data_IF_919986749674
#
_entry.id   IF_919986749674
#
_cell.length_a   1.000
_cell.length_b   1.000
_cell.length_c   1.000
_cell.angle_alpha   90.00
_cell.angle_beta   90.00
_cell.angle_gamma   90.00
#
_symmetry.space_group_name_H-M   'P 1'
#
loop_
_entity.id
_entity.type
_entity.pdbx_description
1 polymer ?
#
# COMPACT_ATOMS: atom_id res chain seq x y z
N UNK A 1 6.75 4.71 8.78
CA UNK A 1 6.07 5.78 9.11
C UNK A 1 6.82 6.91 9.64
N UNK A 2 6.25 8.02 9.59
CA UNK A 2 6.74 8.94 10.11
C UNK A 2 6.70 9.71 11.23
N UNK A 3 7.50 9.04 12.33
CA UNK A 3 7.02 9.58 13.91
C UNK A 3 6.80 10.61 14.14
N UNK A 4 6.98 12.05 13.46
CA UNK A 4 6.57 12.80 13.75
C UNK A 4 5.01 13.84 13.65
N UNK A 5 4.48 13.12 12.80
CA UNK A 5 3.06 13.10 12.17
C UNK A 5 2.31 11.47 12.20
N UNK A 6 1.50 11.69 13.39
CA UNK A 6 0.80 10.69 13.96
C UNK A 6 0.45 11.05 15.42
N UNK A 7 -1.28 10.57 15.84
CA UNK A 7 -1.13 10.95 17.40
C UNK A 7 -0.08 10.05 18.27
N UNK A 8 0.35 8.99 17.54
CA UNK A 8 1.07 8.61 18.78
C UNK A 8 2.34 9.32 19.26
N UNK A 9 3.12 10.16 18.41
CA UNK A 9 3.95 11.17 18.08
C UNK A 9 3.65 12.60 19.24
N UNK A 10 2.48 13.26 18.63
CA UNK A 10 1.56 13.69 19.64
C UNK A 10 1.26 13.64 21.15
N UNK A 11 1.09 12.52 21.78
CA UNK A 11 0.24 11.74 22.89
C UNK A 11 0.70 10.70 23.11
N UNK A 12 2.38 10.74 22.90
CA UNK A 12 3.18 9.75 23.29
C UNK A 12 2.95 8.25 23.73
N UNK A 13 2.07 7.78 22.71
CA UNK A 13 1.52 6.52 22.97
C UNK A 13 1.94 5.11 22.39
N UNK A 14 2.75 5.85 21.58
CA UNK A 14 3.89 4.57 20.54
C UNK A 14 4.72 3.83 20.76
N UNK A 15 4.71 3.67 22.29
CA UNK A 15 6.02 3.14 22.89
C UNK A 15 7.05 3.98 23.55
N UNK A 16 7.15 5.00 23.76
CA UNK A 16 8.07 6.02 23.19
C UNK A 16 8.84 6.18 24.76
N UNK A 17 7.41 5.74 25.99
CA UNK A 17 7.74 5.88 27.40
C UNK A 17 8.65 4.42 27.88
N UNK A 18 8.13 3.74 27.09
CA UNK A 18 9.06 2.13 27.40
C UNK A 18 10.39 1.80 27.04
N UNK A 19 11.03 2.71 26.57
CA UNK A 19 12.15 3.21 26.36
C UNK A 19 13.05 4.40 27.14
N UNK A 20 14.48 3.66 27.01
CA UNK A 20 15.22 4.41 28.08
C UNK A 20 15.27 6.10 27.64
N UNK A 21 15.45 7.19 28.26
CA UNK A 21 15.69 8.28 27.59
C UNK A 21 16.99 8.68 26.27
N UNK A 22 17.99 7.85 26.91
CA UNK A 22 19.37 8.03 26.21
C UNK A 22 18.64 7.15 24.63
N UNK A 23 18.88 6.02 24.91
CA UNK A 23 18.22 5.44 23.89
C UNK A 23 17.42 6.04 23.14
N UNK A 24 16.26 6.47 23.23
CA UNK A 24 15.34 7.64 22.36
C UNK A 24 15.89 8.58 21.95
N UNK A 25 17.09 9.89 22.40
CA UNK A 25 17.88 10.46 21.88
C UNK A 25 18.47 10.22 20.74
N UNK A 26 18.97 8.69 21.00
CA UNK A 26 20.01 8.23 19.85
C UNK A 26 19.16 7.71 18.60
N UNK A 27 18.14 7.38 18.85
CA UNK A 27 17.34 6.95 18.07
C UNK A 27 16.57 8.19 17.05
N UNK A 28 16.35 8.88 17.72
CA UNK A 28 15.70 9.97 16.98
C UNK A 28 16.64 10.90 16.19
N UNK A 29 17.97 11.13 16.42
CA UNK A 29 19.44 11.69 15.99
C UNK A 29 19.48 10.79 14.60
N UNK A 30 19.58 9.05 14.59
CA UNK A 30 19.99 8.45 13.94
C UNK A 30 18.93 8.45 12.56
N UNK A 31 17.19 8.36 12.85
CA UNK A 31 16.20 8.64 12.32
C UNK A 31 16.52 9.74 11.21
N UNK A 32 16.97 10.63 11.91
CA UNK A 32 16.66 12.12 11.21
C UNK A 32 18.13 11.73 10.17
N UNK A 33 19.02 11.66 10.58
CA UNK A 33 20.20 11.34 9.60
C UNK A 33 20.07 10.13 7.87
N UNK A 34 19.36 8.66 8.49
CA UNK A 34 18.75 8.29 7.70
C UNK A 34 17.32 8.83 6.70
N UNK A 35 16.87 9.50 7.24
CA UNK A 35 15.67 10.39 6.06
C UNK A 35 16.45 11.23 5.55
N UNK A 36 17.75 11.92 6.01
CA UNK A 36 18.25 12.87 5.00
C UNK A 36 19.15 12.29 4.22
N UNK A 37 19.30 11.19 3.93
CA UNK A 37 19.98 9.97 3.03
C UNK A 37 21.43 9.91 3.03
N UNK A 38 21.11 9.66 4.61
CA UNK A 38 22.88 9.58 5.27
C UNK A 38 23.16 8.48 6.08
N UNK A 39 22.82 7.71 5.57
CA UNK A 39 22.72 5.75 6.41
C UNK A 39 24.17 5.53 7.11
N UNK A 40 25.32 5.66 6.78
CA UNK A 40 26.36 5.83 6.95
C UNK A 40 26.39 6.69 8.66
N UNK A 41 26.36 7.96 8.39
CA UNK A 41 26.19 8.64 9.59
C UNK A 41 25.16 8.54 10.44
N UNK A 42 23.98 7.68 9.75
CA UNK A 42 23.06 7.48 11.18
C UNK A 42 23.35 6.10 11.65
N UNK A 43 24.34 5.26 11.17
CA UNK A 43 24.53 4.23 11.80
C UNK A 43 25.17 3.90 13.46
N UNK A 44 26.19 5.02 13.99
CA UNK A 44 26.39 5.00 15.01
C UNK A 44 25.46 5.26 15.94
N UNK A 45 24.59 6.41 16.03
CA UNK A 45 23.35 6.52 16.68
C UNK A 45 21.95 5.76 16.70
N UNK A 46 22.28 4.92 15.96
CA UNK A 46 21.48 3.57 16.30
C UNK A 46 21.41 2.78 16.37
N UNK A 47 22.80 2.22 16.15
CA UNK A 47 23.61 1.10 17.24
C UNK A 47 23.66 1.64 18.82
N UNK A 48 23.99 2.60 19.10
CA UNK A 48 24.24 3.33 20.23
C UNK A 48 22.67 3.28 20.92
N UNK A 49 21.55 3.28 19.85
CA UNK A 49 20.53 3.94 21.01
C UNK A 49 20.06 2.02 21.16
N UNK A 50 20.12 1.16 20.19
CA UNK A 50 20.20 -0.19 20.75
C UNK A 50 21.12 -1.07 21.85
N UNK A 51 22.00 -0.47 22.14
CA UNK A 51 23.43 -0.58 23.42
C UNK A 51 22.41 0.26 24.39
N UNK A 52 21.77 1.47 24.23
CA UNK A 52 21.59 1.98 25.33
C UNK A 52 20.05 1.21 26.01
N UNK A 53 19.39 0.50 24.74
CA UNK A 53 17.48 0.18 25.14
C UNK A 53 17.57 -0.94 24.55
N UNK A 54 17.79 -2.45 24.59
CA UNK A 54 17.24 -3.44 23.77
C UNK A 54 16.20 -3.44 23.27
N UNK A 55 15.79 -2.83 24.37
CA UNK A 55 14.08 -3.18 24.01
C UNK A 55 13.62 -1.99 22.92
N UNK A 56 14.18 -0.54 22.27
CA UNK A 56 14.03 -0.12 21.50
C UNK A 56 14.07 -0.96 20.60
N UNK A 57 12.51 -1.53 19.73
CA UNK A 57 12.54 -1.94 19.02
C UNK A 57 12.78 -1.24 17.51
N UNK A 58 12.56 0.21 17.62
CA UNK A 58 12.41 0.95 16.83
C UNK A 58 13.63 1.33 16.17
N UNK A 59 14.84 1.27 16.99
CA UNK A 59 15.72 1.91 16.94
C UNK A 59 16.70 0.47 15.48
N UNK A 60 16.20 -1.18 16.40
CA UNK A 60 16.75 -2.25 15.37
C UNK A 60 15.57 -2.00 13.96
N UNK A 61 14.50 -1.18 13.66
CA UNK A 61 13.80 -1.41 12.30
C UNK A 61 14.88 -0.42 11.78
N UNK A 62 15.18 0.83 11.98
CA UNK A 62 16.05 1.58 11.70
C UNK A 62 17.40 1.00 11.11
N UNK A 63 17.64 0.54 11.91
CA UNK A 63 19.29 -0.24 11.40
C UNK A 63 18.91 -0.78 10.48
N UNK A 64 17.88 -1.97 10.25
CA UNK A 64 17.88 -3.19 9.34
C UNK A 64 17.65 -2.15 8.12
N UNK A 65 16.97 -1.11 7.79
CA UNK A 65 16.34 -0.66 6.75
C UNK A 65 17.53 0.43 6.34
N UNK A 66 18.66 1.14 7.15
CA UNK A 66 19.72 1.75 6.16
C UNK A 66 20.95 0.64 6.00
N UNK A 67 21.06 -0.55 6.13
CA UNK A 67 21.88 -1.48 6.12
C UNK A 67 21.76 -2.23 4.99
N UNK A 68 21.14 -1.56 3.64
CA UNK A 68 21.09 -2.13 1.97
C UNK A 68 22.56 -2.38 1.32
N UNK A 69 23.44 -2.22 1.90
CA UNK A 69 24.22 -2.58 1.48
C UNK A 69 25.30 -4.04 2.18
N UNK A 70 24.34 -4.41 2.71
CA UNK A 70 24.52 -5.43 3.85
C UNK A 70 23.14 -6.44 3.97
N UNK A 71 22.88 -6.99 3.04
CA UNK A 71 21.16 -7.38 3.24
C UNK A 71 21.16 -8.31 4.55
N UNK A 72 22.11 -9.22 4.24
CA UNK A 72 22.11 -10.05 5.19
C UNK A 72 22.29 -9.84 6.84
N UNK A 73 23.01 -8.70 7.00
CA UNK A 73 22.77 -8.15 8.24
C UNK A 73 21.79 -7.38 8.34
N UNK A 74 20.85 -7.05 7.81
CA UNK A 74 19.54 -6.01 7.17
C UNK A 74 18.66 -7.18 7.84
N UNK A 75 18.53 -7.91 6.96
CA UNK A 75 17.72 -9.58 7.88
C UNK A 75 18.27 -10.16 8.78
N UNK A 76 19.03 -10.18 9.39
CA UNK A 76 19.73 -10.64 10.84
C UNK A 76 19.31 -9.86 12.20
N UNK A 77 19.37 -8.63 11.68
CA UNK A 77 18.83 -7.24 12.62
C UNK A 77 17.61 -7.53 13.16
N UNK A 78 16.75 -7.48 11.47
CA UNK A 78 14.72 -7.66 11.80
C UNK A 78 14.70 -8.92 12.53
N UNK A 79 15.03 -9.61 12.09
CA UNK A 79 14.77 -11.31 12.99
C UNK A 79 15.16 -11.46 14.47
N UNK A 80 16.86 -10.47 14.56
CA UNK A 80 16.52 -10.57 16.02
C UNK A 80 15.83 -9.84 16.90
N UNK A 81 15.11 -8.79 16.44
CA UNK A 81 13.96 -7.30 17.06
C UNK A 81 12.87 -8.45 16.54
N UNK A 82 12.38 -9.29 16.15
CA UNK A 82 11.39 -10.01 16.19
C UNK A 82 11.36 -11.13 17.72
N UNK A 83 12.52 -11.55 17.61
CA UNK A 83 12.71 -12.55 18.79
C UNK A 83 12.48 -11.49 20.35
N UNK A 84 12.88 -10.26 20.15
CA UNK A 84 13.31 -9.69 21.31
C UNK A 84 11.84 -8.90 21.45
N UNK A 85 10.92 -8.54 20.32
CA UNK A 85 9.91 -8.45 20.13
C UNK A 85 8.60 -9.01 21.34
N UNK A 86 8.93 -10.46 20.85
CA UNK A 86 8.13 -11.37 20.89
C UNK A 86 8.54 -11.41 22.44
N UNK A 87 9.66 -11.81 22.64
CA UNK A 87 9.81 -11.85 24.49
C UNK A 87 9.08 -10.91 25.60
N UNK A 88 9.41 -9.62 24.32
CA UNK A 88 9.17 -8.32 25.30
C UNK A 88 7.15 -8.74 25.87
N UNK A 89 6.78 -9.03 24.52
CA UNK A 89 4.89 -9.33 24.56
C UNK A 89 4.70 -10.30 25.47
N UNK A 90 5.69 -11.53 25.87
CA UNK A 90 5.39 -12.40 26.80
C UNK A 90 5.49 -11.84 28.07
N UNK A 91 6.65 -11.09 28.31
CA UNK A 91 7.05 -10.12 29.41
C UNK A 91 6.20 -9.48 29.92
N UNK A 92 5.61 -8.62 29.42
CA UNK A 92 4.55 -8.12 29.43
C UNK A 92 3.33 -8.03 29.60
N UNK A 93 2.58 -9.30 28.68
CA UNK A 93 1.25 -9.52 28.31
C UNK A 93 1.31 -10.84 28.90
N UNK A 94 2.33 -11.44 29.41
CA UNK A 94 1.96 -12.97 30.14
C UNK A 94 2.40 -14.18 29.16
N UNK A 95 2.21 -15.61 29.68
CA UNK A 95 2.37 -16.34 28.83
C UNK A 95 1.25 -16.77 27.71
N UNK A 96 0.59 -16.41 27.69
CA UNK A 96 -0.99 -16.37 26.76
C UNK A 96 -1.09 -15.35 25.90
N UNK A 97 0.08 -14.30 25.55
CA UNK A 97 0.29 -13.27 25.23
C UNK A 97 -0.01 -13.55 23.65
N UNK A 98 -0.30 -14.78 23.05
CA UNK A 98 0.00 -14.88 21.88
C UNK A 98 -1.34 -15.86 21.75
N UNK A 99 -1.81 -16.89 22.54
CA UNK A 99 -3.15 -17.73 22.14
C UNK A 99 -4.69 -17.28 21.78
N UNK A 100 -4.54 -18.15 20.67
CA UNK A 100 -5.67 -17.26 19.68
C UNK A 100 -7.31 -17.97 20.90
N UNK A 101 -7.13 -18.33 21.86
CA UNK A 101 -8.15 -18.42 22.46
C UNK A 101 -7.89 -17.41 23.62
N UNK A 102 -6.98 -16.10 23.79
CA UNK A 102 -6.60 -15.53 24.77
C UNK A 102 -7.21 -14.13 24.59
N UNK A 103 -6.99 -13.30 25.57
CA UNK A 103 -7.56 -11.82 25.43
C UNK A 103 -6.77 -10.97 24.75
N UNK A 104 -5.62 -11.00 23.82
CA UNK A 104 -5.06 -10.50 23.33
C UNK A 104 -4.85 -10.51 21.87
N UNK A 105 -4.84 -11.77 21.21
CA UNK A 105 -4.95 -12.02 19.80
C UNK A 105 -6.09 -11.16 19.27
N UNK A 106 -6.22 -10.81 17.97
CA UNK A 106 -7.13 -9.69 17.62
C UNK A 106 -6.83 -8.62 17.76
N UNK A 107 -6.51 -8.03 19.01
CA UNK A 107 -6.68 -6.60 19.78
C UNK A 107 -4.92 -5.75 19.66
N UNK A 108 -3.61 -6.59 19.30
CA UNK A 108 -2.95 -5.99 19.19
C UNK A 108 -2.74 -4.53 19.18
N UNK A 109 -3.62 -3.85 17.81
CA UNK A 109 -3.30 -2.85 17.66
C UNK A 109 -3.91 -1.40 18.65
N UNK A 110 -4.80 -2.39 19.36
CA UNK A 110 -5.89 -1.73 20.38
C UNK A 110 -5.20 -1.76 21.91
N UNK A 111 -3.79 -2.48 22.30
CA UNK A 111 -2.94 -2.42 23.19
C UNK A 111 -1.74 -1.38 22.89
N UNK A 112 -1.80 -0.54 23.20
CA UNK A 112 -0.42 0.43 22.70
C UNK A 112 1.13 -0.28 23.28
N UNK A 113 1.07 -1.44 24.11
CA UNK A 113 2.32 -1.63 23.88
C UNK A 113 2.91 -2.43 23.44
N UNK A 114 2.09 -3.55 22.29
CA UNK A 114 2.32 -3.77 21.49
C UNK A 114 2.62 -3.68 20.14
N UNK A 115 2.14 -2.34 19.80
CA UNK A 115 2.31 -1.63 18.70
C UNK A 115 4.14 -1.52 18.36
N UNK A 116 5.11 -1.33 18.84
CA UNK A 116 6.27 -1.19 18.62
C UNK A 116 6.45 -2.56 18.01
N UNK A 117 5.76 -4.27 18.51
CA UNK A 117 6.42 -5.36 17.92
C UNK A 117 5.27 -5.20 16.79
N UNK A 118 3.99 -4.64 16.60
CA UNK A 118 3.55 -4.98 14.91
C UNK A 118 4.14 -4.16 13.84
N UNK A 119 4.98 -2.91 14.57
CA UNK A 119 5.94 -2.48 13.42
C UNK A 119 6.94 -3.13 13.11
N UNK A 120 7.56 -4.18 14.21
CA UNK A 120 8.79 -4.76 13.31
C UNK A 120 8.38 -5.86 12.28
N UNK A 121 6.91 -6.85 12.66
CA UNK A 121 6.52 -7.43 11.79
C UNK A 121 6.21 -6.90 10.59
N UNK A 122 6.04 -5.66 10.25
CA UNK A 122 5.41 -4.74 9.21
C UNK A 122 6.84 -4.49 8.24
N UNK A 123 8.13 -4.04 9.29
CA UNK A 123 9.48 -3.70 8.41
C UNK A 123 9.85 -4.98 8.00
N UNK A 124 9.65 -6.46 8.37
CA UNK A 124 10.12 -7.49 8.35
C UNK A 124 9.28 -7.89 6.81
N UNK A 125 7.88 -7.73 6.89
CA UNK A 125 7.42 -8.40 5.45
C UNK A 125 8.10 -7.29 4.66
N UNK A 126 8.70 -5.84 4.64
CA UNK A 126 9.29 -5.03 3.73
C UNK A 126 10.61 -5.74 3.03
N UNK A 127 11.06 -5.78 4.23
CA UNK A 127 12.40 -6.15 4.21
C UNK A 127 12.83 -7.21 3.48
N UNK A 128 12.04 -8.49 3.58
CA UNK A 128 11.92 -9.68 3.21
C UNK A 128 11.75 -9.84 1.81
N UNK A 129 10.98 -8.58 1.43
CA UNK A 129 10.98 -8.52 -0.29
C UNK A 129 11.95 -8.18 -1.00
N UNK A 130 12.65 -6.75 -0.18
CA UNK A 130 13.20 -5.74 -0.65
C UNK A 130 14.91 -6.10 -0.72
N UNK A 131 14.84 -7.12 0.96
CA UNK A 131 16.56 -7.69 0.68
C UNK A 131 16.63 -9.23 0.21
N UNK A 132 15.81 -10.03 0.55
CA UNK A 132 16.11 -11.38 0.27
C UNK A 132 14.85 -11.88 -0.70
N UNK A 133 14.17 -11.21 -1.58
CA UNK A 133 13.08 -11.34 -2.48
C UNK A 133 12.21 -13.07 -1.76
N UNK A 134 12.72 -12.79 -0.54
CA UNK A 134 11.64 -13.87 0.56
C UNK A 134 9.94 -13.62 0.51
N UNK A 135 9.72 -14.45 -0.52
CA UNK A 135 8.04 -13.99 -0.29
C UNK A 135 7.07 -14.98 0.40
N UNK A 136 7.75 -16.13 0.83
CA UNK A 136 7.51 -16.86 1.83
C UNK A 136 7.54 -16.60 3.44
N UNK A 137 8.60 -15.59 3.95
CA UNK A 137 8.82 -15.25 4.98
C UNK A 137 7.63 -14.05 5.28
N UNK A 138 7.61 -13.25 3.89
CA UNK A 138 6.61 -12.34 3.90
C UNK A 138 5.47 -12.50 4.49
N UNK A 139 4.82 -13.61 3.49
CA UNK A 139 3.63 -14.17 3.69
C UNK A 139 3.42 -14.57 4.71
N UNK A 140 4.03 -15.29 5.39
CA UNK A 140 3.66 -15.59 6.81
C UNK A 140 3.85 -14.49 8.00
N UNK A 141 4.69 -13.83 7.71
CA UNK A 141 4.63 -12.75 8.60
C UNK A 141 3.50 -11.96 8.96
N UNK A 142 2.77 -11.63 7.21
CA UNK A 142 1.62 -10.70 6.78
C UNK A 142 0.59 -11.74 7.37
N UNK A 143 0.43 -13.01 7.81
CA UNK A 143 -0.61 -14.17 8.14
C UNK A 143 -0.72 -13.83 9.84
N UNK A 144 -0.02 -13.83 9.92
CA UNK A 144 0.98 -13.44 11.57
C UNK A 144 0.42 -12.08 11.92
N UNK A 145 0.43 -10.87 11.23
CA UNK A 145 -0.05 -9.80 11.75
C UNK A 145 -1.48 -9.58 11.31
N UNK A 146 -2.44 -10.26 10.62
CA UNK A 146 -3.61 -10.20 10.28
C UNK A 146 -4.63 -11.49 11.13
N UNK A 147 -3.66 -12.24 11.86
CA UNK A 147 -3.93 -12.94 12.72
C UNK A 147 -4.29 -12.36 14.47
N UNK A 148 -2.73 -11.37 14.69
CA UNK A 148 -2.66 -10.66 15.66
C UNK A 148 -3.85 -9.15 15.60
N UNK A 149 -3.86 -8.68 14.25
CA UNK A 149 -4.44 -7.36 14.45
C UNK A 149 -5.52 -8.00 12.81
N UNK A 150 -6.69 -8.06 13.17
CA UNK A 150 -7.54 -8.60 12.23
C UNK A 150 -8.03 -7.58 11.50
N UNK A 151 -8.35 -6.33 11.80
CA UNK A 151 -8.79 -4.97 11.53
C UNK A 151 -7.68 -4.29 10.37
N UNK A 152 -6.40 -4.97 10.21
CA UNK A 152 -5.25 -4.46 9.16
C UNK A 152 -5.26 -3.06 9.41
N UNK A 153 -5.25 -2.84 10.35
CA UNK A 153 -4.77 -1.44 10.91
C UNK A 153 -3.51 -1.10 10.40
N UNK A 154 -2.38 -2.14 9.64
CA UNK A 154 -1.02 -1.52 9.74
C UNK A 154 -1.05 -1.97 7.77
N UNK A 155 -2.52 -2.00 7.34
CA UNK A 155 -2.30 -1.72 5.74
C UNK A 155 -1.88 -3.51 4.92
N UNK A 156 -1.36 -4.53 5.53
CA UNK A 156 -0.95 -5.45 5.16
C UNK A 156 -2.04 -6.24 4.41
N UNK A 157 -3.41 -6.04 4.49
CA UNK A 157 -4.15 -7.23 3.51
C UNK A 157 -3.69 -6.87 1.85
N UNK A 158 -3.38 -5.80 1.51
CA UNK A 158 -2.98 -5.40 0.19
C UNK A 158 -2.03 -5.78 -0.35
N UNK A 159 -1.25 -6.65 0.48
CA UNK A 159 0.11 -7.38 0.06
C UNK A 159 0.05 -8.95 0.06
N UNK A 160 -1.17 -9.24 0.65
CA UNK A 160 -0.99 -10.83 1.07
C UNK A 160 -1.00 -11.42 -0.10
N UNK A 161 -2.48 -11.31 -0.77
CA UNK A 161 -2.59 -12.06 -2.21
C UNK A 161 -1.33 -11.95 -3.47
N UNK A 162 -0.80 -10.83 -3.65
CA UNK A 162 0.48 -11.01 -4.32
C UNK A 162 1.39 -11.92 -3.50
N UNK A 163 1.81 -11.40 -2.24
CA UNK A 163 2.50 -12.63 -1.81
C UNK A 163 2.54 -14.37 -1.88
N UNK A 164 0.99 -14.56 -1.85
CA UNK A 164 0.81 -15.90 -1.57
C UNK A 164 1.17 -16.23 -3.47
N UNK A 165 0.51 -15.25 -4.16
CA UNK A 165 1.16 -15.66 -6.21
C UNK A 165 2.31 -15.82 -6.37
N UNK A 166 3.28 -15.37 -5.93
CA UNK A 166 4.79 -15.35 -5.66
C UNK A 166 5.19 -16.59 -5.27
N UNK A 167 4.61 -17.68 -3.97
CA UNK A 167 5.09 -18.25 -3.46
C UNK A 167 3.99 -19.77 -3.96
N UNK A 168 3.21 -19.58 -5.28
CA UNK A 168 2.21 -20.41 -5.72
C UNK A 168 0.99 -21.09 -4.90
N UNK A 169 0.89 -20.33 -3.73
CA UNK A 169 -0.45 -20.65 -3.06
C UNK A 169 -1.69 -20.02 -4.10
N UNK A 170 -1.76 -20.88 -5.06
CA UNK A 170 -3.06 -19.52 -5.69
C UNK A 170 -4.49 -19.65 -5.40
N UNK A 171 -4.99 -20.74 -4.45
CA UNK A 171 -6.07 -21.18 -3.98
C UNK A 171 -6.13 -19.90 -2.37
N UNK A 172 -5.00 -20.04 -1.96
CA UNK A 172 -5.18 -19.47 -0.82
C UNK A 172 -5.49 -17.68 -1.20
N UNK A 173 -4.86 -17.84 -2.39
CA UNK A 173 -4.47 -16.57 -3.09
C UNK A 173 -5.96 -16.00 -3.83
N UNK A 174 -6.84 -16.82 -3.75
CA UNK A 174 -7.84 -16.66 -4.48
C UNK A 174 -8.85 -16.40 -3.38
N UNK A 175 -8.63 -17.23 -2.57
CA UNK A 175 -9.80 -17.24 -1.36
C UNK A 175 -9.72 -16.55 -1.05
N UNK A 176 -8.54 -15.84 -0.27
CA UNK A 176 -8.41 -14.32 0.55
C UNK A 176 -8.74 -13.41 -0.69
N UNK A 177 -8.57 -13.18 -0.95
CA UNK A 177 -9.37 -11.81 -2.44
C UNK A 177 -10.18 -12.07 -2.82
N UNK A 178 -11.37 -12.83 -2.50
CA UNK A 178 -13.06 -13.62 -2.51
C UNK A 178 -13.26 -13.02 -1.17
N UNK A 179 -12.59 -13.21 -0.06
CA UNK A 179 -13.04 -12.45 1.45
C UNK A 179 -13.19 -11.27 1.06
N UNK A 180 -12.43 -10.53 0.80
CA UNK A 180 -12.11 -9.01 1.20
C UNK A 180 -13.44 -8.52 -0.41
N UNK A 181 -13.13 -8.61 -1.08
CA UNK A 181 -14.03 -8.65 -2.06
C UNK A 181 -15.77 -8.32 -2.05
N UNK A 182 -15.88 -9.77 -1.37
CA UNK A 182 -17.19 -10.15 -0.76
C UNK A 182 -17.56 -9.05 0.25
N UNK A 183 -16.54 -8.96 1.46
CA UNK A 183 -16.22 -7.77 2.41
C UNK A 183 -16.68 -6.54 1.78
N UNK A 184 -15.87 -5.95 0.96
CA UNK A 184 -16.21 -4.75 0.13
C UNK A 184 -17.81 -4.60 -0.47
N UNK A 185 -18.37 -5.32 -0.70
CA UNK A 185 -19.61 -5.57 -1.91
C UNK A 185 -20.80 -5.59 -1.32
N UNK A 186 -20.50 -6.36 0.26
CA UNK A 186 -21.59 -6.96 1.12
C UNK A 186 -21.77 -6.13 2.96
N UNK A 187 -20.49 -6.12 2.74
CA UNK A 187 -20.72 -4.78 4.26
C UNK A 187 -21.72 -4.29 4.81
N UNK A 188 -22.07 -4.27 6.08
CA UNK A 188 -22.54 -3.03 6.51
C UNK A 188 -20.99 -2.69 7.49
N UNK A 189 -21.81 -1.89 8.06
CA UNK A 189 -19.94 -0.69 8.64
C UNK A 189 -19.84 -1.59 9.92
N UNK A 190 -18.34 -2.46 9.89
CA UNK A 190 -17.33 -2.89 10.73
C UNK A 190 -17.30 -4.31 10.44
N UNK A 191 -17.99 -5.01 9.40
CA UNK A 191 -17.40 -6.55 9.43
C UNK A 191 -16.03 -6.93 9.55
N UNK A 192 -15.25 -7.10 10.06
CA UNK A 192 -13.92 -7.66 10.08
C UNK A 192 -13.85 -9.23 9.79
N UNK A 193 -13.24 -9.61 8.79
CA UNK A 193 -12.73 -11.25 8.48
C UNK A 193 -12.08 -11.40 9.39
N UNK A 194 -12.57 -12.89 10.13
CA UNK A 194 -11.92 -13.66 10.91
C UNK A 194 -10.41 -14.22 10.55
N UNK A 195 -9.18 -13.79 11.37
CA UNK A 195 -7.72 -13.63 11.23
C UNK A 195 -7.65 -12.33 9.64
N UNK A 196 -8.70 -11.62 9.72
CA UNK A 196 -7.94 -10.84 8.59
C UNK A 196 -8.38 -11.21 7.14
N UNK A 197 -9.19 -12.63 7.09
CA UNK A 197 -9.45 -13.24 5.93
C UNK A 197 -8.32 -14.11 5.61
N UNK A 198 -7.02 -14.31 6.56
CA UNK A 198 -5.96 -15.09 6.15
C UNK A 198 -6.08 -16.66 7.32
N UNK A 199 -7.07 -17.10 6.89
CA UNK A 199 -8.19 -18.19 8.00
C UNK A 199 -7.13 -19.68 7.40
N UNK A 200 -7.63 -19.88 6.08
CA UNK A 200 -6.80 -20.83 5.17
C UNK A 200 -7.19 -21.98 5.78
N UNK A 201 -8.80 -22.45 5.99
CA UNK A 201 -9.26 -23.59 6.55
C UNK A 201 -9.11 -24.92 5.58
N UNK A 202 -8.69 -24.47 4.60
CA UNK A 202 -8.84 -25.59 3.21
C UNK A 202 -10.29 -25.84 2.96
N UNK A 203 -10.99 -24.80 2.58
CA UNK A 203 -12.09 -24.31 1.73
C UNK A 203 -11.92 -23.91 0.31
N UNK A 204 -12.00 -24.59 -0.30
CA UNK A 204 -12.01 -24.23 -1.97
C UNK A 204 -12.61 -22.56 -2.24
N UNK A 205 -11.36 -22.24 -3.21
CA UNK A 205 -11.88 -21.13 -3.74
C UNK A 205 -13.50 -20.59 -4.29
N UNK A 206 -14.12 -19.71 -4.17
CA UNK A 206 -15.77 -20.01 -5.04
C UNK A 206 -15.77 -20.05 -6.25
N UNK A 207 -16.64 -20.86 -7.09
CA UNK A 207 -16.60 -20.83 -8.52
C UNK A 207 -18.08 -19.47 -8.86
N UNK A 208 -17.31 -18.92 -9.60
CA UNK A 208 -18.64 -17.65 -10.79
C UNK A 208 -18.11 -16.34 -9.83
N UNK A 209 -18.97 -15.08 -10.35
CA UNK A 209 -18.11 -13.95 -10.03
C UNK A 209 -19.31 -13.34 -8.92
N UNK A 210 -18.79 -13.06 -7.59
CA UNK A 210 -19.44 -12.60 -6.40
C UNK A 210 -20.71 -12.01 -6.46
N UNK A 211 -21.97 -12.42 -6.24
CA UNK A 211 -23.34 -11.48 -6.51
C UNK A 211 -23.32 -10.43 -5.80
N UNK A 212 -23.92 -8.94 -6.78
CA UNK A 212 -24.29 -7.96 -5.83
C UNK A 212 -25.45 -7.70 -5.31
N UNK A 213 -25.53 -7.50 -4.39
CA UNK A 213 -26.78 -7.36 -3.16
C UNK A 213 -27.33 -6.29 -3.61
N UNK A 214 -29.11 -5.80 -4.92
CA UNK A 214 -29.61 -5.59 -5.29
C UNK A 214 -29.21 -3.67 -4.37
N UNK A 215 -29.41 -2.88 -5.37
CA UNK A 215 -28.46 -1.30 -4.90
C UNK A 215 -27.47 -1.33 -3.77
N UNK A 216 -26.82 -1.87 -4.57
CA UNK A 216 -25.49 -1.73 -3.81
C UNK A 216 -24.59 -2.04 -4.71
N UNK A 217 -24.78 -1.83 -6.06
CA UNK A 217 -23.93 -2.05 -7.19
C UNK A 217 -22.52 -0.90 -7.10
N UNK A 218 -22.99 0.14 -6.78
CA UNK A 218 -22.45 1.48 -6.23
C UNK A 218 -20.75 0.82 -5.51
N UNK A 219 -21.09 -0.15 -4.57
CA UNK A 219 -19.99 -0.40 -3.75
C UNK A 219 -18.62 -1.12 -4.59
N UNK A 220 -18.77 -2.01 -5.62
CA UNK A 220 -17.89 -2.21 -6.50
C UNK A 220 -16.41 -1.23 -6.46
N UNK A 221 -17.13 0.23 -6.82
CA UNK A 221 -15.96 1.15 -6.70
C UNK A 221 -14.91 1.65 -5.83
N UNK A 222 -15.49 1.19 -4.82
CA UNK A 222 -14.40 1.10 -3.46
C UNK A 222 -14.00 -0.39 -2.82
N UNK A 223 -13.90 -1.08 -4.10
CA UNK A 223 -13.26 -2.46 -3.37
C UNK A 223 -11.93 -2.26 -4.04
N UNK A 224 -10.83 -2.63 -3.54
CA UNK A 224 -9.64 -2.51 -3.52
C UNK A 224 -8.77 -3.24 -4.70
N UNK A 225 -8.49 -2.56 -5.76
CA UNK A 225 -7.92 -3.20 -7.15
C UNK A 225 -7.20 -4.31 -7.40
N UNK A 226 -6.77 -4.28 -5.88
CA UNK A 226 -5.64 -5.09 -5.93
C UNK A 226 -5.79 -6.54 -5.31
N UNK A 227 -7.48 -6.57 -4.69
CA UNK A 227 -7.55 -8.01 -4.46
C UNK A 227 -8.20 -8.53 -5.77
N UNK A 228 -8.89 -8.00 -6.49
CA UNK A 228 -9.43 -8.26 -7.97
C UNK A 228 -8.40 -8.65 -8.85
N UNK A 229 -7.12 -8.07 -9.01
CA UNK A 229 -5.98 -8.44 -9.57
C UNK A 229 -5.56 -9.50 -9.38
N UNK A 230 -5.17 -10.02 -8.13
CA UNK A 230 -5.06 -10.99 -7.15
C UNK A 230 -6.11 -12.22 -7.52
N UNK A 231 -7.02 -11.82 -7.48
CA UNK A 231 -8.12 -12.55 -7.81
C UNK A 231 -8.18 -13.44 -9.31
N UNK A 232 -8.35 -12.34 -10.64
CA UNK A 232 -7.97 -12.66 -11.60
C UNK A 232 -6.81 -13.80 -12.00
N UNK A 233 -5.91 -13.17 -11.38
CA UNK A 233 -4.06 -13.80 -11.88
C UNK A 233 -4.64 -15.72 -11.01
N UNK A 234 -4.70 -15.28 -9.82
CA UNK A 234 -5.24 -16.54 -8.68
C UNK A 234 -6.71 -17.57 -10.17
N UNK A 235 -6.90 -17.07 -10.13
CA UNK A 235 -8.15 -18.07 -11.13
C UNK A 235 -7.45 -18.48 -12.60
N UNK A 236 -6.58 -17.13 -13.35
CA UNK A 236 -5.84 -17.61 -14.82
C UNK A 236 -4.95 -18.76 -14.72
N UNK A 237 -4.27 -18.68 -13.03
CA UNK A 237 -3.44 -19.99 -12.76
C UNK A 237 -4.01 -21.54 -12.55
N UNK A 238 -5.35 -21.43 -11.67
CA UNK A 238 -5.78 -22.11 -11.21
C UNK A 238 -7.24 -23.10 -12.51
N UNK A 239 -7.72 -22.29 -13.43
CA UNK A 239 -8.93 -22.56 -14.02
C UNK A 239 -8.77 -22.27 -15.41
N UNK A 240 -7.62 -21.38 -16.10
CA UNK A 240 -7.33 -20.76 -17.51
C UNK A 240 -8.03 -20.13 -17.58
N UNK A 241 -7.31 -18.97 -18.64
CA UNK A 241 -7.69 -18.21 -19.59
C UNK A 241 -8.93 -18.05 -19.63
N UNK A 242 -9.45 -18.70 -19.85
CA UNK A 242 -11.08 -18.53 -20.52
C UNK A 242 -11.93 -18.97 -19.29
N UNK A 243 -11.48 -19.12 -18.36
CA UNK A 243 -12.70 -18.87 -16.90
C UNK A 243 -13.61 -17.42 -16.69
N UNK A 244 -14.48 -17.58 -16.20
CA UNK A 244 -15.33 -16.55 -16.09
C UNK A 244 -14.58 -15.85 -15.21
N UNK A 245 -14.09 -16.17 -14.15
CA UNK A 245 -13.58 -15.85 -12.71
C UNK A 245 -12.34 -15.36 -13.15
N UNK A 246 -11.50 -15.43 -13.91
CA UNK A 246 -10.06 -14.91 -14.53
C UNK A 246 -10.37 -13.80 -15.28
N UNK A 247 -11.91 -13.95 -16.19
CA UNK A 247 -11.99 -12.51 -17.11
C UNK A 247 -12.44 -11.58 -16.37
N UNK A 248 -13.72 -11.75 -15.70
CA UNK A 248 -14.57 -11.08 -14.83
C UNK A 248 -13.81 -10.25 -13.63
N UNK A 249 -13.35 -11.08 -12.95
CA UNK A 249 -11.83 -10.11 -11.90
C UNK A 249 -11.36 -9.50 -13.02
N UNK A 250 -10.45 -9.29 -13.44
CA UNK A 250 -10.12 -9.25 -14.67
C UNK A 250 -10.22 -7.73 -15.20
N UNK A 251 -11.58 -7.87 -15.55
CA UNK A 251 -12.10 -6.90 -16.69
C UNK A 251 -12.72 -5.44 -15.54
N UNK A 252 -13.44 -5.99 -14.58
CA UNK A 252 -13.82 -5.61 -13.35
C UNK A 252 -12.09 -4.41 -12.91
N UNK A 253 -11.21 -5.10 -12.39
CA UNK A 253 -9.96 -4.56 -11.85
C UNK A 253 -9.58 -3.36 -13.04
N UNK A 254 -9.43 -3.96 -14.34
CA UNK A 254 -9.20 -2.69 -15.54
C UNK A 254 -10.70 -1.74 -15.28
N UNK A 255 -11.19 -1.90 -14.86
CA UNK A 255 -12.12 -0.74 -15.23
C UNK A 255 -11.68 -0.08 -14.27
N UNK A 256 -11.45 -0.23 -12.58
CA UNK A 256 -11.60 0.61 -11.34
C UNK A 256 -10.27 1.33 -11.50
N UNK A 257 -9.32 0.57 -12.00
CA UNK A 257 -7.60 0.88 -11.60
C UNK A 257 -7.08 0.19 -13.15
N UNK A 258 -7.36 0.99 -14.11
CA UNK A 258 -6.63 0.70 -15.42
C UNK A 258 -4.95 1.00 -15.43
N UNK A 259 -4.32 1.83 -14.53
CA UNK A 259 -3.10 1.88 -14.23
C UNK A 259 -2.01 0.83 -14.08
N UNK A 260 -2.78 -0.11 -13.55
CA UNK A 260 -1.86 -1.47 -13.53
C UNK A 260 -1.45 -2.17 -14.71
N UNK A 261 -2.50 -3.04 -15.69
CA UNK A 261 -2.78 -3.22 -16.75
C UNK A 261 -2.13 -2.36 -18.11
N UNK A 262 -2.37 -0.80 -18.09
CA UNK A 262 -2.12 0.05 -19.21
C UNK A 262 -0.41 0.32 -18.79
N UNK A 263 0.25 0.05 -17.61
CA UNK A 263 1.58 -0.32 -17.66
C UNK A 263 2.27 -1.44 -17.77
N UNK A 264 1.54 -2.63 -17.59
CA UNK A 264 2.00 -3.75 -18.29
C UNK A 264 1.98 -4.18 -19.49
N UNK A 265 1.12 -3.95 -20.14
CA UNK A 265 0.95 -4.13 -21.59
C UNK A 265 1.62 -2.73 -22.58
N UNK A 266 2.14 -1.62 -21.92
CA UNK A 266 2.70 -0.58 -22.52
C UNK A 266 4.11 -1.24 -22.61
N UNK A 267 4.65 -2.07 -21.67
CA UNK A 267 6.02 -2.49 -21.21
C UNK A 267 7.15 -1.54 -20.37
N UNK A 268 6.23 -0.74 -19.08
CA UNK A 268 6.91 -0.06 -18.28
C UNK A 268 7.72 -0.94 -17.29
N UNK A 269 8.71 -0.65 -17.15
CA UNK A 269 9.53 -1.13 -16.45
C UNK A 269 8.81 -1.52 -14.76
N UNK A 270 9.64 -2.19 -14.05
CA UNK A 270 9.17 -2.67 -12.65
C UNK A 270 9.94 -0.79 -11.72
N UNK A 271 8.55 -0.82 -11.19
CA UNK A 271 9.37 0.85 -10.08
C UNK A 271 10.64 0.18 -9.13
N UNK A 272 10.88 1.11 -9.06
CA UNK A 272 12.42 0.58 -8.30
C UNK A 272 12.06 0.52 -6.49
N UNK A 273 10.83 1.03 -6.53
CA UNK A 273 11.10 1.38 -4.90
C UNK A 273 8.86 1.85 -4.91
N UNK A 274 8.85 1.40 -3.39
CA UNK A 274 7.10 2.18 -3.29
C UNK A 274 7.24 3.26 -3.34
N UNK A 275 5.98 3.61 -3.43
CA UNK A 275 4.98 5.46 -3.68
C UNK A 275 5.77 5.92 -2.36
N UNK A 276 5.64 7.04 -2.30
CA UNK A 276 5.57 7.94 -1.31
C UNK A 276 4.92 9.38 -1.48
N UNK A 277 3.73 9.31 -2.29
CA UNK A 277 2.79 10.29 -2.73
C UNK A 277 1.73 9.90 -1.87
N UNK A 278 1.09 10.77 -1.91
CA UNK A 278 -0.83 10.81 -1.43
C UNK A 278 -0.63 9.84 -2.19
N UNK A 279 -1.61 8.75 -1.92
CA UNK A 279 -2.40 7.78 -2.44
C UNK A 279 -4.12 8.59 -2.43
N UNK A 280 -4.55 8.04 -3.76
CA UNK A 280 -5.73 8.13 -3.72
C UNK A 280 -6.53 6.44 -4.35
N UNK A 281 -7.39 5.74 -3.46
CA UNK A 281 -8.04 4.67 -3.81
C UNK A 281 -8.26 4.32 -5.00
N UNK A 282 -7.32 3.25 -5.67
CA UNK A 282 -7.63 2.36 -6.72
C UNK A 282 -6.80 3.32 -7.99
N UNK A 283 -5.84 4.40 -7.52
CA UNK A 283 -5.51 5.63 -7.94
C UNK A 283 -4.25 5.00 -8.68
N UNK A 284 -3.24 5.84 -9.29
CA UNK A 284 -1.88 5.30 -9.60
C UNK A 284 -0.70 4.95 -8.96
N UNK A 285 -0.59 5.79 -7.72
CA UNK A 285 -0.27 5.52 -6.63
C UNK A 285 -0.28 3.89 -6.12
N UNK A 286 -1.48 3.05 -5.76
CA UNK A 286 -1.27 2.15 -5.49
C UNK A 286 -1.52 1.27 -7.00
N UNK A 287 -1.41 1.24 -7.86
CA UNK A 287 -1.08 0.51 -9.46
C UNK A 287 0.22 0.75 -9.09
N UNK A 288 1.48 1.51 -8.81
CA UNK A 288 2.38 1.64 -8.24
C UNK A 288 2.96 0.43 -7.59
N UNK A 289 2.67 0.75 -6.24
CA UNK A 289 2.92 -0.19 -5.54
C UNK A 289 2.69 -1.75 -5.31
N UNK A 290 1.67 -2.19 -6.71
CA UNK A 290 0.86 -3.45 -6.51
C UNK A 290 2.07 -3.58 -7.63
N UNK A 291 2.48 -2.93 -8.45
CA UNK A 291 3.42 -3.24 -9.68
C UNK A 291 4.59 -3.40 -9.39
N UNK A 292 5.18 -2.63 -8.30
CA UNK A 292 6.74 -2.87 -7.55
C UNK A 292 6.14 -4.40 -6.94
N UNK A 293 4.77 -4.51 -7.04
CA UNK A 293 5.32 -6.10 -5.69
C UNK A 293 4.95 -7.43 -6.87
N UNK A 294 4.71 -7.20 -8.02
CA UNK A 294 3.52 -7.65 -8.43
C UNK A 294 4.22 -8.13 -10.39
N UNK A 295 5.56 -6.98 -10.64
CA UNK A 295 5.89 -7.37 -11.62
C UNK A 295 6.35 -8.49 -12.27
N UNK A 296 7.11 -9.70 -12.43
CA UNK A 296 7.49 -11.04 -12.79
C UNK A 296 6.03 -11.35 -12.69
N UNK A 297 5.00 -11.62 -12.22
CA UNK A 297 4.05 -12.28 -11.76
C UNK A 297 3.18 -11.66 -13.21
N UNK A 298 2.97 -10.75 -13.91
CA UNK A 298 2.31 -10.33 -14.72
C UNK A 298 2.94 -9.97 -16.03
N UNK A 299 4.18 -10.23 -16.24
CA UNK A 299 5.24 -10.20 -17.60
C UNK A 299 5.48 -11.10 -18.21
N UNK A 300 5.03 -12.07 -17.72
CA UNK A 300 5.32 -13.38 -18.50
C UNK A 300 4.37 -13.08 -20.29
N UNK A 301 4.57 -13.73 -21.38
CA UNK A 301 4.36 -13.27 -22.39
C UNK A 301 3.00 -13.89 -22.42
N UNK A 302 2.76 -15.32 -21.69
CA UNK A 302 1.29 -16.13 -21.78
C UNK A 302 0.16 -15.06 -20.78
N UNK A 303 0.81 -14.34 -19.78
CA UNK A 303 -0.51 -13.25 -19.12
C UNK A 303 -0.40 -12.04 -19.76
N UNK A 304 0.89 -11.96 -20.57
CA UNK A 304 0.36 -10.59 -21.06
C UNK A 304 -0.47 -10.67 -22.44
N UNK A 305 -0.61 -11.81 -23.08
CA UNK A 305 -1.23 -12.32 -24.01
C UNK A 305 -2.94 -12.40 -23.91
N UNK A 306 -2.63 -13.00 -22.50
CA UNK A 306 -4.28 -12.92 -21.89
C UNK A 306 -4.93 -11.59 -21.41
N UNK A 307 -3.91 -11.14 -20.68
CA UNK A 307 -4.48 -10.05 -20.36
C UNK A 307 -4.61 -8.83 -21.70
N UNK A 308 -4.06 -8.83 -22.62
CA UNK A 308 -4.56 -8.16 -23.75
C UNK A 308 -5.93 -8.76 -25.11
N UNK A 309 -5.91 -9.72 -24.56
CA UNK A 309 -6.95 -10.23 -25.11
C UNK A 309 -8.23 -10.04 -24.19
N UNK A 310 -8.58 -9.97 -22.76
CA UNK A 310 -9.30 -9.61 -22.38
C UNK A 310 -9.99 -7.60 -22.11
N UNK A 311 -8.83 -7.17 -21.78
CA UNK A 311 -9.02 -6.08 -21.72
C UNK A 311 -8.91 -5.00 -22.83
N UNK A 312 -8.74 -5.15 -23.48
CA UNK A 312 -8.23 -4.58 -25.42
C UNK A 312 -9.84 -3.68 -25.67
N UNK A 313 -10.64 -4.40 -25.24
CA UNK A 313 -11.98 -3.04 -25.68
C UNK A 313 -12.60 -2.43 -24.12
N UNK A 314 -11.97 -2.71 -23.25
CA UNK A 314 -12.04 -1.32 -22.11
C UNK A 314 -11.48 0.26 -22.59
N UNK A 315 -12.91 0.60 -22.20
CA UNK A 315 -12.50 2.14 -22.18
C UNK A 315 -11.40 2.71 -21.82
N UNK A 316 -11.50 2.15 -20.12
CA UNK A 316 -10.52 2.57 -19.51
C UNK A 316 -8.90 2.54 -19.70
N UNK A 317 -8.72 1.80 -20.49
CA UNK A 317 -7.33 0.73 -20.89
C UNK A 317 -6.76 1.45 -22.11
N UNK A 318 -7.47 1.39 -22.99
CA UNK A 318 -7.80 1.95 -24.21
C UNK A 318 -8.24 3.77 -24.39
N UNK A 319 -7.82 4.33 -23.97
CA UNK A 319 -8.31 6.04 -24.16
C UNK A 319 -8.81 6.76 -25.48
N UNK A 320 -9.64 7.57 -24.83
CA UNK A 320 -10.27 8.28 -26.39
C UNK A 320 -9.18 9.47 -26.34
N UNK A 321 -9.14 10.40 -27.65
CA UNK A 321 -8.32 11.59 -27.47
C UNK A 321 -9.37 12.55 -26.64
N UNK A 322 -8.38 13.32 -25.73
CA UNK A 322 -8.71 14.43 -24.61
C UNK A 322 -9.29 15.93 -25.66
N UNK A 323 -9.41 15.52 -26.88
CA UNK A 323 -10.16 16.89 -27.55
C UNK A 323 -11.61 16.06 -27.85
N UNK A 324 -12.33 16.95 -27.25
CA UNK A 324 -14.08 16.58 -27.73
C UNK A 324 -14.35 16.39 -29.06
N UNK A 325 -13.60 17.35 -29.80
CA UNK A 325 -14.25 17.34 -31.52
C UNK A 325 -13.67 15.96 -32.24
N UNK A 326 -12.61 15.11 -31.57
CA UNK A 326 -11.89 14.04 -31.79
C UNK A 326 -12.16 12.81 -31.51
N UNK A 327 -12.70 11.89 -32.62
CA UNK A 327 -13.57 10.33 -31.77
C UNK A 327 -11.94 9.37 -31.91
N UNK A 328 -10.70 9.97 -32.19
CA UNK A 328 -9.47 8.83 -32.13
C UNK A 328 -9.83 8.54 -30.86
N UNK A 329 -9.52 7.08 -31.13
CA UNK A 329 -9.16 6.01 -29.37
C UNK A 329 -8.11 5.74 -29.85
N UNK A 330 -7.11 5.06 -28.59
CA UNK A 330 -6.04 3.91 -28.60
C UNK A 330 -5.89 2.86 -29.23
N UNK A 331 -5.09 2.51 -30.42
CA UNK A 331 -5.24 0.91 -30.69
C UNK A 331 -4.28 -0.30 -29.68
N UNK A 332 -3.73 0.80 -29.01
CA UNK A 332 -2.55 0.10 -28.39
C UNK A 332 -2.47 0.95 -27.20
N UNK A 333 -1.85 0.42 -25.68
CA UNK A 333 -1.68 1.07 -24.57
C UNK A 333 -0.75 2.30 -24.72
N UNK A 334 -0.98 3.63 -24.57
CA UNK A 334 0.03 4.25 -24.55
C UNK A 334 0.36 5.16 -25.74
N UNK A 335 -0.49 4.70 -26.42
CA UNK A 335 -0.27 5.34 -27.88
C UNK A 335 -0.01 6.93 -27.96
N UNK A 336 -0.98 7.19 -27.19
CA UNK A 336 -1.14 9.12 -27.26
C UNK A 336 -0.54 9.54 -25.78
N UNK A 337 -0.07 10.49 -26.30
CA UNK A 337 0.63 11.60 -26.03
C UNK A 337 0.09 12.18 -24.44
N UNK A 338 0.11 11.84 -23.56
CA UNK A 338 -0.12 12.81 -22.32
C UNK A 338 0.19 14.24 -22.28
N UNK A 339 -0.83 15.13 -21.58
CA UNK A 339 -0.65 16.34 -21.96
C UNK A 339 0.77 16.76 -20.62
N UNK A 340 1.93 17.65 -20.68
CA UNK A 340 3.06 17.45 -20.54
C UNK A 340 3.13 17.96 -18.89
N UNK A 341 1.73 18.99 -18.80
CA UNK A 341 1.72 19.99 -17.48
C UNK A 341 0.97 19.30 -16.78
N UNK A 342 -0.40 19.21 -16.78
CA UNK A 342 -1.46 18.26 -15.87
C UNK A 342 -1.15 16.21 -15.81
N UNK A 343 -0.98 16.09 -17.07
CA UNK A 343 -1.06 14.48 -17.43
C UNK A 343 -2.17 13.76 -17.19
N UNK A 344 -3.33 14.84 -16.88
CA UNK A 344 -4.51 14.18 -16.90
C UNK A 344 -5.88 13.73 -18.68
N UNK A 345 -5.31 14.14 -19.37
CA UNK A 345 -5.52 13.94 -20.82
C UNK A 345 -4.89 13.52 -21.56
N UNK A 346 -5.08 13.24 -21.96
CA UNK A 346 -3.97 12.26 -23.33
C UNK A 346 -4.52 12.43 -24.85
N UNK A 347 -3.53 12.78 -25.62
CA UNK A 347 -4.43 13.34 -27.19
C UNK A 347 -3.60 12.82 -28.13
N UNK A 348 -4.11 12.24 -29.33
CA UNK A 348 -3.44 11.26 -30.44
C UNK A 348 -2.64 12.51 -31.39
N UNK A 349 -2.65 13.57 -30.99
CA UNK A 349 -1.66 14.67 -31.44
C UNK A 349 -1.50 15.67 -30.91
N UNK A 350 -0.32 16.56 -31.49
CA UNK A 350 -0.02 17.97 -31.16
C UNK A 350 -1.41 19.08 -31.46
N UNK A 351 -1.61 18.79 -33.08
CA UNK A 351 -2.84 19.21 -33.18
C UNK A 351 -3.86 19.30 -32.22
N UNK A 352 -4.34 18.11 -32.13
CA UNK A 352 -5.48 17.55 -31.18
C UNK A 352 -5.40 18.84 -29.40
N UNK A 353 -4.26 18.58 -29.07
CA UNK A 353 -3.79 19.35 -27.99
C UNK A 353 -3.99 20.92 -28.00
N UNK A 354 -3.54 21.63 -29.36
CA UNK A 354 -3.16 23.09 -29.58
C UNK A 354 -4.72 23.41 -29.82
N UNK A 355 -5.77 22.69 -30.42
CA UNK A 355 -7.08 22.76 -30.82
C UNK A 355 -8.09 22.78 -30.19
N UNK A 356 -7.78 21.92 -28.74
CA UNK A 356 -8.45 21.69 -27.45
C UNK A 356 -8.08 22.57 -25.73
N UNK A 357 -6.09 23.27 -26.48
CA UNK A 357 -5.89 23.93 -25.58
C UNK A 357 -6.96 25.62 -24.60
N UNK A 358 -7.97 26.07 -25.44
CA UNK A 358 -8.07 27.60 -25.56
C UNK A 358 -9.11 27.17 -23.93
N UNK A 359 -9.97 25.72 -24.34
CA UNK A 359 -10.78 24.93 -22.80
C UNK A 359 -9.52 24.36 -21.95
N UNK A 360 -9.05 23.74 -22.33
CA UNK A 360 -8.43 22.97 -21.37
C UNK A 360 -7.20 23.94 -20.42
N UNK A 361 -6.45 24.70 -20.99
CA UNK A 361 -5.79 25.70 -20.25
C UNK A 361 -5.67 25.70 -19.02
N UNK A 362 -6.77 26.20 -18.28
CA UNK A 362 -7.37 26.77 -16.89
C UNK A 362 -7.53 25.34 -16.21
N UNK A 363 -8.16 24.24 -16.26
CA UNK A 363 -7.83 22.55 -16.03
C UNK A 363 -6.71 22.39 -15.64
N UNK A 364 -5.80 22.55 -16.69
CA UNK A 364 -4.52 22.22 -16.68
C UNK A 364 -3.26 22.94 -15.89
N UNK A 365 -3.57 24.13 -15.84
CA UNK A 365 -3.08 25.39 -14.34
C UNK A 365 -3.23 24.33 -13.51
N UNK A 366 -4.27 24.36 -13.02
CA UNK A 366 -5.07 23.59 -11.42
C UNK A 366 -4.38 22.46 -11.34
N UNK A 367 -4.52 21.49 -12.13
CA UNK A 367 -4.33 20.46 -11.84
C UNK A 367 -2.23 20.38 -11.72
N UNK A 368 -2.06 21.00 -12.19
CA UNK A 368 -0.51 21.16 -12.50
C UNK A 368 0.19 21.64 -11.08
N UNK A 369 -0.81 22.55 -10.28
CA UNK A 369 -0.22 23.36 -9.30
C UNK A 369 -0.59 22.33 -7.95
N UNK A 370 -1.69 21.69 -7.65
CA UNK A 370 -2.19 20.67 -7.49
C UNK A 370 -1.19 19.82 -7.38
N UNK A 371 -0.74 18.74 -8.25
CA UNK A 371 0.50 18.09 -8.59
C UNK A 371 1.84 18.73 -7.68
N UNK A 372 2.04 19.76 -8.11
CA UNK A 372 3.24 20.74 -7.29
C UNK A 372 2.92 20.36 -6.09
N UNK A 373 1.69 20.90 -5.43
CA UNK A 373 1.35 20.90 -4.02
C UNK A 373 2.02 19.27 -3.13
N UNK A 374 1.42 18.54 -4.16
CA UNK A 374 1.39 16.98 -3.77
C UNK A 374 2.62 16.50 -3.20
N UNK A 375 3.40 16.70 -4.11
CA UNK A 375 5.69 16.55 -4.64
C UNK A 375 5.86 17.16 -3.64
N UNK A 376 5.53 18.67 -3.25
CA UNK A 376 6.54 19.62 -2.19
C UNK A 376 6.18 18.47 -0.86
N UNK A 377 4.64 18.41 -0.26
CA UNK A 377 4.43 17.93 0.64
C UNK A 377 4.87 16.26 0.79
N UNK A 378 4.77 15.64 0.10
CA UNK A 378 5.45 14.14 -0.21
C UNK A 378 7.06 14.38 0.20
N UNK A 379 7.96 15.47 0.00
CA UNK A 379 9.10 15.65 0.06
C UNK A 379 9.76 16.39 1.24
N UNK A 380 8.45 17.04 2.43
CA UNK A 380 8.91 18.05 2.95
C UNK A 380 9.20 19.53 2.66
N UNK A 381 9.17 19.70 1.36
CA UNK A 381 9.17 21.36 0.77
C UNK A 381 8.65 22.01 0.83
N UNK A 382 8.76 23.57 1.01
CA UNK A 382 7.63 24.84 1.33
C UNK A 382 7.45 24.16 -0.38
N UNK A 383 6.05 24.45 -0.40
CA UNK A 383 4.80 24.53 -1.16
C UNK A 383 4.55 26.11 -2.29
N UNK A 384 5.21 25.88 -3.23
CA UNK A 384 5.16 27.15 -4.17
C UNK A 384 4.25 27.53 -5.02
N UNK A 385 3.17 26.51 -4.99
CA UNK A 385 2.21 26.12 -6.25
C UNK A 385 1.34 27.29 -6.12
N UNK A 386 1.08 27.50 -4.64
CA UNK A 386 0.09 29.00 -4.03
C UNK A 386 -1.59 27.78 -4.01
N UNK A 387 -1.52 26.55 -4.38
CA UNK A 387 -2.64 25.39 -3.48
C UNK A 387 -2.31 24.90 -2.26
N UNK A 388 -2.69 25.15 -1.12
CA UNK A 388 -2.50 24.34 0.02
C UNK A 388 -2.85 22.44 -0.17
N UNK A 389 -1.99 21.85 0.05
CA UNK A 389 -2.27 20.45 0.07
C UNK A 389 -1.88 20.05 1.71
N UNK A 390 -2.94 19.21 1.97
CA UNK A 390 -3.59 18.26 2.83
C UNK A 390 -3.12 16.89 2.82
N UNK A 391 -2.46 16.41 3.42
CA UNK A 391 -2.58 14.49 4.50
C UNK A 391 -3.07 14.74 5.17
N UNK A 392 -3.64 13.53 5.61
CA UNK A 392 -4.86 13.42 6.73
C UNK A 392 -4.10 11.87 7.02
N UNK A 393 -3.96 12.19 8.44
CA UNK A 393 -2.92 10.65 8.98
C UNK A 393 -4.39 10.08 9.76
N UNK A 394 -4.80 8.93 9.19
CA UNK A 394 -5.49 8.25 9.76
C UNK A 394 -5.43 7.40 11.03
N UNK A 395 -3.76 6.82 10.74
CA UNK A 395 -3.24 6.19 11.65
C UNK A 395 -3.04 6.17 12.95
N UNK A 396 -3.73 7.04 13.58
CA UNK A 396 -3.85 7.90 15.30
C UNK A 396 -4.80 8.07 15.49
N UNK A 397 -5.93 7.95 15.20
CA UNK A 397 -7.21 7.72 15.73
C UNK A 397 -7.85 9.54 15.75
N UNK A 398 -6.88 10.35 15.69
CA UNK A 398 -7.22 11.77 15.82
C UNK A 398 -6.83 12.02 13.95
N UNK A 399 -7.64 12.18 13.00
CA UNK A 399 -7.34 12.62 11.58
C UNK A 399 -6.71 14.22 11.67
N UNK A 400 -5.45 14.16 11.63
CA UNK A 400 -4.16 15.31 11.14
C UNK A 400 -4.38 15.73 9.95
N UNK A 401 -4.47 17.56 10.03
CA UNK A 401 -4.49 17.96 8.67
C UNK A 401 -2.84 18.91 9.09
N UNK A 402 -1.81 18.32 7.70
CA UNK A 402 -1.08 18.50 7.58
C UNK A 402 -1.19 19.85 6.53
N UNK A 403 -0.22 21.02 6.65
CA UNK A 403 -0.31 22.53 5.77
C UNK A 403 1.01 22.25 5.34
N UNK A 404 1.14 22.22 4.01
CA UNK A 404 2.50 22.51 3.43
C UNK A 404 3.05 23.54 3.37
N UNK A 405 2.62 24.06 3.99
CA UNK A 405 3.19 25.94 3.40
C UNK A 405 3.44 25.81 4.64
N UNK A 406 2.97 25.97 5.95
CA UNK A 406 3.59 26.06 7.13
C UNK A 406 4.13 24.98 7.53
N UNK A 407 3.84 24.48 7.39
CA UNK A 407 4.83 22.81 7.47
C UNK A 407 3.94 22.16 9.49
N UNK A 408 2.89 23.31 9.74
CA UNK A 408 2.02 22.90 10.47
C UNK A 408 1.48 21.43 10.41
N UNK A 409 1.01 20.91 11.60
CA UNK A 409 0.18 19.64 11.68
C UNK A 409 -1.23 20.35 13.12
N UNK A 410 -2.11 20.06 12.30
CA UNK A 410 -3.52 20.64 13.18
C UNK A 410 -4.43 19.57 13.13
N UNK A 411 -5.08 19.34 14.18
CA UNK A 411 -6.11 18.25 14.83
C UNK A 411 -7.19 19.10 13.42
N UNK A 412 -7.96 17.74 12.74
CA UNK A 412 -9.28 18.00 12.34
C UNK A 412 -9.96 18.48 13.23
N UNK A 413 -10.77 19.79 13.00
CA UNK A 413 -11.99 19.71 13.39
C UNK A 413 -13.33 18.69 13.46
N UNK A 414 -13.34 17.99 14.46
CA UNK A 414 -14.46 16.83 14.57
C UNK A 414 -15.97 17.54 14.32
N UNK A 415 -16.15 17.90 13.20
CA UNK A 415 -16.86 18.72 12.70
C UNK A 415 -18.00 18.77 11.04
N UNK A 416 -16.80 17.87 10.12
CA UNK A 416 -17.53 17.61 8.86
C UNK A 416 -17.77 16.07 8.38
N UNK A 417 -18.59 15.31 9.40
CA UNK A 417 -18.79 14.19 8.28
C UNK A 417 -19.69 14.61 7.39
N UNK A 418 -19.47 14.79 6.05
CA UNK A 418 -20.46 15.07 5.00
C UNK A 418 -19.53 15.39 3.76
N UNK A 419 -18.74 14.74 3.47
CA UNK A 419 -18.59 14.48 1.83
C UNK A 419 -18.44 13.33 1.04
#
# INVERSE_FOLDING_TARGET
MDPRFGAESLVGIGGRHIVSKASLKASEKGAALARAGRPNEAAPYLLKAVQEDMNNLDAHIETAFISQNDPEFGIEVIEGAMKIGRKLMLDTLGPNAFDDDGPFVGHFYDIAPTRPYMRVLQAAVRLYIELASNYAKSAETIIEMLRLCPGDNMGQRTWLGATLLHVGRNEDALRFSQVWISTAIHREAGDIPMRGGALFDGRPPVRGMPATPPGKERLWKYVPAVHLYNAALASFRLWGADSEEAIGYLEYAANINPHVVVKYLGGVAKPPSLSNVPRTPNGNEDAHDYRWLTHELWTTPEVLAWVRKCVGSIPAVLKKCGNAACNKREAVVLEFKQCAGCHQLSYCGKECQKAHWPEHKADCTLHSQIKQAKKSLAKGKTNKSGIEAYAVDFAGGVPVVYNAATRKATPMPMGMSGI
#
